data_IF_331059443431
#
_entry.id   IF_331059443431
#
_cell.length_a   1.000
_cell.length_b   1.000
_cell.length_c   1.000
_cell.angle_alpha   90.00
_cell.angle_beta   90.00
_cell.angle_gamma   90.00
#
_symmetry.space_group_name_H-M   'P 1'
#
loop_
_entity.id
_entity.type
_entity.pdbx_description
1 polymer ?
#
# COMPACT_ATOMS: atom_id res chain seq x y z
N UNK A 1 -14.46 -7.29 19.66
CA UNK A 1 -13.98 -8.17 18.42
C UNK A 1 -12.83 -8.86 18.97
N UNK A 2 -12.78 -10.33 18.69
CA UNK A 2 -11.75 -10.86 19.16
C UNK A 2 -10.70 -11.15 18.53
N UNK A 3 -9.13 -10.47 18.57
CA UNK A 3 -8.29 -10.71 17.21
C UNK A 3 -7.35 -11.85 17.67
N UNK A 4 -7.99 -12.98 16.11
CA UNK A 4 -7.44 -14.37 17.13
C UNK A 4 -6.36 -14.56 16.48
N UNK A 5 -5.68 -14.10 15.42
CA UNK A 5 -4.22 -14.40 15.00
C UNK A 5 -3.33 -13.13 14.40
N UNK A 6 -2.15 -13.13 15.41
CA UNK A 6 -1.06 -12.40 14.44
C UNK A 6 -0.94 -12.45 13.04
N UNK A 7 -0.74 -11.72 12.41
CA UNK A 7 -0.41 -12.66 10.67
C UNK A 7 0.79 -11.62 10.36
N UNK A 8 0.71 -10.42 10.71
CA UNK A 8 1.99 -9.44 10.16
C UNK A 8 1.99 -8.24 11.25
N UNK A 9 3.58 -8.05 11.76
CA UNK A 9 3.99 -6.81 12.85
C UNK A 9 4.72 -6.02 11.67
N UNK A 10 4.28 -4.67 11.51
CA UNK A 10 4.76 -3.51 10.91
C UNK A 10 5.41 -2.55 11.91
N UNK A 11 6.25 -1.55 11.66
CA UNK A 11 6.61 -0.08 12.20
C UNK A 11 5.99 0.53 12.60
N UNK A 12 4.65 0.37 11.91
CA UNK A 12 3.26 1.59 11.92
C UNK A 12 1.93 1.29 12.42
N UNK A 13 2.03 -0.80 12.21
CA UNK A 13 0.72 -1.32 12.24
C UNK A 13 1.22 -2.90 13.15
N UNK A 14 0.22 -3.71 13.37
CA UNK A 14 -0.22 -4.86 13.64
C UNK A 14 -1.13 -5.25 13.04
N UNK A 15 -1.73 -6.49 12.07
CA UNK A 15 -2.45 -7.06 10.97
C UNK A 15 -2.86 -8.39 11.74
N UNK A 16 -4.03 -8.38 12.21
CA UNK A 16 -5.42 -9.92 12.17
C UNK A 16 -5.36 -10.21 11.48
N UNK A 17 -5.63 -11.65 11.99
CA UNK A 17 -6.64 -12.39 11.18
C UNK A 17 -8.10 -12.37 11.74
N UNK A 18 -9.11 -12.06 11.74
CA UNK A 18 -10.45 -12.66 12.17
C UNK A 18 -11.78 -13.13 11.47
N UNK A 19 -11.75 -14.65 11.66
CA UNK A 19 -12.24 -15.38 10.61
C UNK A 19 -12.36 -15.15 8.85
N UNK A 20 -12.51 -14.69 8.35
CA UNK A 20 -12.53 -14.38 6.69
C UNK A 20 -11.93 -12.83 6.78
N UNK A 21 -11.67 -12.34 7.85
CA UNK A 21 -11.35 -10.43 7.78
C UNK A 21 -9.97 -10.53 7.94
N UNK A 22 -9.32 -9.45 7.77
CA UNK A 22 -7.85 -9.02 7.54
C UNK A 22 -8.07 -7.31 8.36
N UNK A 23 -7.29 -7.62 9.59
CA UNK A 23 -7.95 -6.33 11.18
C UNK A 23 -6.01 -5.61 10.83
N UNK A 24 -5.94 -4.32 10.47
CA UNK A 24 -4.83 -4.01 10.23
C UNK A 24 -5.38 -2.85 11.65
N UNK A 25 -4.56 -2.86 12.45
CA UNK A 25 -4.81 -2.02 14.09
C UNK A 25 -3.40 -0.83 13.61
N UNK A 26 -3.57 0.24 13.73
CA UNK A 26 -2.79 1.15 13.52
C UNK A 26 -2.36 1.89 14.94
N UNK A 27 -0.79 1.88 15.21
CA UNK A 27 -0.36 2.48 16.06
C UNK A 27 -0.45 4.41 16.16
N UNK A 28 0.11 5.06 17.11
CA UNK A 28 -0.31 6.21 17.22
C UNK A 28 0.38 7.10 16.73
N UNK A 29 1.65 6.53 15.86
CA UNK A 29 1.91 7.24 14.56
C UNK A 29 1.10 8.07 13.26
N UNK A 30 0.49 7.23 12.86
CA UNK A 30 -0.78 7.59 11.96
C UNK A 30 -1.58 8.54 12.52
N UNK A 31 -1.93 9.22 11.91
CA UNK A 31 -2.87 10.66 11.86
C UNK A 31 -4.31 9.78 10.99
N UNK A 32 -5.69 10.36 11.63
CA UNK A 32 -6.55 9.46 11.57
C UNK A 32 -6.82 10.00 9.72
N UNK A 33 -6.04 10.52 9.31
CA UNK A 33 -6.50 11.15 8.15
C UNK A 33 -5.28 10.21 7.37
N UNK A 34 -4.31 9.58 7.35
CA UNK A 34 -3.32 8.59 6.96
C UNK A 34 -4.41 7.04 6.70
N UNK A 35 -5.21 6.72 7.61
CA UNK A 35 -5.36 6.07 7.71
C UNK A 35 -7.15 5.71 6.94
N UNK A 36 -7.61 6.59 6.85
CA UNK A 36 -8.89 7.23 5.92
C UNK A 36 -8.52 7.34 4.53
N UNK A 37 -7.39 8.03 4.37
CA UNK A 37 -6.80 7.65 2.99
C UNK A 37 -5.86 6.21 2.54
N UNK A 38 -5.49 5.55 3.65
CA UNK A 38 -5.49 3.76 2.91
C UNK A 38 -5.95 3.13 2.64
N UNK A 39 -7.83 3.62 3.59
CA UNK A 39 -9.01 2.40 3.13
C UNK A 39 -9.29 3.38 1.70
N UNK A 40 -9.31 4.65 1.61
CA UNK A 40 -10.15 5.26 0.24
C UNK A 40 -8.92 4.76 -0.86
N UNK A 41 -7.53 4.41 -0.81
CA UNK A 41 -6.95 4.45 -2.26
C UNK A 41 -7.18 2.84 -2.36
N UNK A 42 -7.42 1.82 -1.14
CA UNK A 42 -7.45 0.35 -1.15
C UNK A 42 -8.83 0.02 -2.05
N UNK A 43 -9.92 1.27 -1.69
CA UNK A 43 -11.42 1.18 -2.24
C UNK A 43 -11.30 1.34 -3.96
N UNK A 44 -10.87 2.66 -4.09
CA UNK A 44 -10.76 2.82 -5.84
C UNK A 44 -9.59 2.37 -6.28
N UNK A 45 -8.65 1.16 -6.04
CA UNK A 45 -7.81 0.18 -6.28
C UNK A 45 -9.22 -0.89 -6.62
N UNK A 46 -9.74 -1.20 -5.80
CA UNK A 46 -11.00 -1.98 -6.13
C UNK A 46 -11.99 -1.89 -7.27
N UNK A 47 -12.25 -0.89 -6.97
CA UNK A 47 -13.54 -0.15 -7.91
C UNK A 47 -12.87 0.05 -9.59
N UNK A 48 -11.53 0.59 -9.70
CA UNK A 48 -9.99 0.39 -10.83
C UNK A 48 -10.46 -1.45 -11.53
N UNK A 49 -10.88 -1.86 -10.67
CA UNK A 49 -10.88 -3.54 -11.27
C UNK A 49 -9.29 -4.17 -10.82
N UNK A 50 -8.84 -3.51 -9.92
CA UNK A 50 -7.92 -4.20 -9.28
C UNK A 50 -8.09 -5.80 -8.76
N UNK A 51 -7.34 -6.64 -8.57
CA UNK A 51 -7.88 -7.55 -7.32
C UNK A 51 -7.01 -7.45 -6.32
N UNK A 52 -7.62 -6.36 -5.20
CA UNK A 52 -7.35 -5.96 -3.96
C UNK A 52 -8.51 -6.68 -2.88
N UNK A 53 -8.11 -6.78 -1.81
CA UNK A 53 -9.34 -6.68 -0.56
C UNK A 53 -9.67 -5.50 -0.63
N UNK A 54 -11.36 -6.22 -0.67
CA UNK A 54 -12.60 -4.73 0.10
C UNK A 54 -12.46 -4.66 1.16
N UNK A 55 -12.54 -3.13 1.50
CA UNK A 55 -12.70 -2.64 2.63
C UNK A 55 -14.01 -2.72 3.04
N UNK A 56 -14.30 -3.37 4.16
CA UNK A 56 -15.53 -3.47 5.14
C UNK A 56 -15.79 -2.71 5.32
N UNK A 57 -14.86 -2.24 6.67
CA UNK A 57 -15.32 -0.97 7.44
C UNK A 57 -14.08 -0.45 8.12
N UNK A 58 -13.84 0.62 8.74
CA UNK A 58 -13.22 1.15 9.72
C UNK A 58 -13.99 1.22 11.00
N UNK A 59 -12.74 1.27 11.69
CA UNK A 59 -13.82 0.81 13.35
C UNK A 59 -12.50 1.41 14.44
N UNK A 60 -12.82 1.31 15.92
CA UNK A 60 -11.62 1.74 16.52
C UNK A 60 -11.71 0.15 17.67
N UNK A 61 -10.80 0.14 17.68
CA UNK A 61 -10.24 -1.19 18.52
C UNK A 61 -9.30 -1.29 19.44
N UNK A 62 -9.22 -0.75 20.52
CA UNK A 62 -8.75 -0.55 21.92
C UNK A 62 -8.15 1.20 21.82
N UNK A 63 -8.95 1.74 20.90
CA UNK A 63 -8.64 3.38 21.07
C UNK A 63 -7.37 3.47 20.10
N UNK A 64 -7.65 2.41 19.31
CA UNK A 64 -6.94 2.83 17.49
C UNK A 64 -7.58 1.83 16.46
N UNK A 65 -7.41 3.25 15.68
CA UNK A 65 -8.43 3.13 14.59
C UNK A 65 -7.69 2.17 13.67
N UNK A 66 -8.47 1.40 12.91
CA UNK A 66 -8.25 -0.15 12.61
C UNK A 66 -9.47 0.18 11.09
N UNK A 67 -8.53 -1.01 10.23
CA UNK A 67 -8.96 -0.95 8.85
C UNK A 67 -9.47 -2.88 8.78
N UNK A 68 -10.96 -3.09 8.79
CA UNK A 68 -11.11 -3.98 7.88
C UNK A 68 -11.50 -4.40 6.53
N UNK A 69 -10.80 -5.47 6.35
CA UNK A 69 -11.12 -6.06 4.85
C UNK A 69 -11.25 -7.49 4.88
N UNK A 70 -11.39 -7.76 3.37
CA UNK A 70 -11.47 -9.32 3.30
C UNK A 70 -10.12 -10.14 3.55
N UNK A 71 -10.06 -11.27 4.18
CA UNK A 71 -8.89 -11.95 4.78
C UNK A 71 -8.52 -12.92 3.17
N UNK A 72 -7.66 -12.94 2.57
CA UNK A 72 -7.20 -13.52 1.28
C UNK A 72 -6.22 -14.55 1.71
N UNK A 73 -7.15 -15.94 1.38
CA UNK A 73 -6.40 -17.12 1.85
C UNK A 73 -5.26 -17.42 0.95
N UNK A 74 -4.06 -17.68 1.30
CA UNK A 74 -2.95 -17.69 -0.07
C UNK A 74 -1.68 -17.49 0.87
N UNK A 75 -0.26 -18.20 0.22
CA UNK A 75 0.60 -17.38 0.22
C UNK A 75 1.92 -16.44 -0.35
N UNK A 76 2.33 -15.98 0.56
CA UNK A 76 3.68 -14.72 -0.66
C UNK A 76 4.45 -15.60 -1.68
N UNK A 77 4.51 -14.34 -2.89
CA UNK A 77 5.81 -15.01 -3.70
C UNK A 77 7.00 -15.23 -3.15
N UNK A 78 7.59 -14.20 -1.95
CA UNK A 78 8.53 -14.32 -1.15
C UNK A 78 8.50 -15.98 -0.48
N UNK A 79 7.81 -16.64 0.07
CA UNK A 79 7.74 -17.67 0.72
C UNK A 79 7.40 -18.88 -0.18
N UNK A 80 6.86 -18.54 -1.22
CA UNK A 80 6.92 -19.59 -2.22
C UNK A 80 8.10 -19.99 -3.37
N UNK A 81 9.27 -18.72 -3.10
CA UNK A 81 10.32 -18.73 -4.18
C UNK A 81 11.19 -19.32 -2.64
N UNK A 82 11.30 -19.07 -1.54
CA UNK A 82 11.93 -19.49 -0.15
C UNK A 82 11.21 -21.01 -0.76
N UNK A 83 10.25 -21.60 -0.70
CA UNK A 83 10.33 -22.91 -0.20
C UNK A 83 10.15 -24.22 -1.26
N UNK A 84 10.33 -23.33 -2.47
CA UNK A 84 10.46 -24.08 -3.55
C UNK A 84 11.55 -22.79 -4.73
N UNK A 85 12.68 -22.73 -4.66
CA UNK A 85 13.62 -22.52 -5.44
C UNK A 85 13.51 -22.86 -7.21
N UNK A 86 13.82 -23.89 -7.27
CA UNK A 86 13.27 -24.28 -8.60
C UNK A 86 12.71 -23.85 -9.26
N UNK A 87 11.25 -23.58 -8.85
CA UNK A 87 10.07 -22.41 -9.41
C UNK A 87 10.15 -21.12 -9.28
N UNK A 88 11.75 -20.69 -9.00
CA UNK A 88 11.76 -18.79 -8.89
C UNK A 88 11.16 -18.41 -9.83
N UNK A 89 11.95 -19.06 -11.27
CA UNK A 89 11.35 -18.15 -12.88
C UNK A 89 10.05 -18.36 -13.00
N UNK A 90 9.22 -19.25 -12.64
CA UNK A 90 8.16 -19.59 -12.66
C UNK A 90 7.03 -18.37 -11.78
N UNK A 91 7.93 -17.79 -10.46
CA UNK A 91 6.85 -17.13 -9.62
C UNK A 91 7.21 -15.40 -9.96
N UNK A 92 8.62 -15.50 -10.56
CA UNK A 92 8.82 -13.98 -11.07
C UNK A 92 8.20 -13.96 -12.05
N UNK A 93 8.33 -14.51 -12.57
CA UNK A 93 7.36 -14.08 -14.45
C UNK A 93 5.43 -13.94 -13.68
N UNK A 94 4.87 -14.46 -12.66
CA UNK A 94 4.05 -14.34 -12.50
C UNK A 94 3.82 -13.04 -11.65
N UNK A 95 5.33 -12.19 -10.99
CA UNK A 95 4.97 -10.92 -10.41
C UNK A 95 4.74 -10.23 -11.16
N UNK A 96 6.24 -10.38 -11.98
CA UNK A 96 5.82 -9.28 -13.76
C UNK A 96 4.75 -9.28 -13.83
N UNK A 97 3.68 -10.00 -14.22
CA UNK A 97 2.26 -10.00 -15.50
C UNK A 97 1.39 -9.38 -14.20
N UNK A 98 1.38 -9.88 -12.77
CA UNK A 98 0.67 -8.88 -12.24
C UNK A 98 1.20 -7.57 -12.12
N UNK A 99 2.61 -7.54 -12.29
CA UNK A 99 3.40 -5.44 -12.10
C UNK A 99 2.73 -5.19 -13.59
N UNK A 100 3.15 -5.66 -14.71
CA UNK A 100 1.67 -5.33 -16.29
C UNK A 100 0.68 -5.06 -15.91
N UNK A 101 -0.02 -5.98 -15.43
CA UNK A 101 -1.54 -6.26 -15.36
C UNK A 101 -1.91 -4.82 -14.26
N UNK A 102 -1.23 -4.64 -13.28
CA UNK A 102 -1.85 -3.46 -12.43
C UNK A 102 -1.40 -2.23 -13.18
N UNK A 103 -0.31 -1.94 -13.83
CA UNK A 103 0.41 -0.85 -15.02
C UNK A 103 -1.13 -0.45 -15.85
N UNK A 104 -1.40 -1.38 -16.32
CA UNK A 104 -2.15 -1.57 -17.25
C UNK A 104 -3.64 -0.87 -17.12
N UNK A 105 -4.12 -0.75 -15.46
CA UNK A 105 -5.42 -0.09 -14.55
C UNK A 105 -5.39 1.25 -14.90
N UNK A 106 -5.89 2.06 -14.94
CA UNK A 106 -6.10 3.25 -14.67
C UNK A 106 -6.64 3.33 -13.39
N UNK A 107 -6.99 3.97 -12.75
CA UNK A 107 -7.31 4.01 -11.02
C UNK A 107 -6.97 6.01 -10.76
N UNK A 108 -8.32 6.61 -10.68
CA UNK A 108 -8.23 8.02 -10.25
C UNK A 108 -8.21 8.76 -9.16
N UNK A 109 -6.36 7.77 -8.63
CA UNK A 109 -5.91 7.76 -7.01
C UNK A 109 -5.58 9.77 -6.62
N UNK A 110 -6.24 9.67 -5.85
CA UNK A 110 -5.89 11.34 -5.35
C UNK A 110 -4.24 11.62 -5.23
N UNK A 111 -3.45 12.29 -6.08
CA UNK A 111 -2.45 12.26 -5.92
C UNK A 111 -1.53 11.74 -6.67
N UNK A 112 -0.68 12.62 -7.34
CA UNK A 112 0.13 12.24 -8.50
C UNK A 112 1.83 12.32 -7.45
N UNK A 113 2.07 10.99 -7.96
CA UNK A 113 3.63 10.35 -7.85
C UNK A 113 4.82 11.81 -7.43
N UNK A 114 4.44 12.55 -8.59
CA UNK A 114 5.05 13.97 -8.45
C UNK A 114 4.88 15.03 -7.09
N UNK A 115 3.25 15.05 -7.00
CA UNK A 115 3.12 15.40 -5.90
C UNK A 115 3.93 14.81 -4.44
N UNK A 116 3.66 13.73 -4.84
CA UNK A 116 3.66 12.94 -3.29
C UNK A 116 5.68 13.16 -2.82
N UNK A 117 6.56 12.77 -3.75
CA UNK A 117 7.85 12.85 -4.34
C UNK A 117 7.88 14.28 -3.63
N UNK A 118 7.55 15.48 -4.44
CA UNK A 118 7.87 16.93 -4.26
C UNK A 118 7.25 17.07 -2.79
N UNK A 119 6.57 16.56 -2.10
CA UNK A 119 6.14 16.59 -0.66
C UNK A 119 7.59 15.92 -0.06
N UNK A 120 7.39 14.83 -0.01
CA UNK A 120 8.96 14.06 0.81
C UNK A 120 9.93 15.16 0.58
N UNK A 121 10.69 15.55 -0.53
CA UNK A 121 11.70 15.80 -0.88
C UNK A 121 11.81 17.44 0.15
N UNK A 122 10.05 18.18 0.24
CA UNK A 122 10.52 19.50 1.32
C UNK A 122 10.13 19.01 3.13
N UNK A 123 9.68 17.71 3.09
CA UNK A 123 9.75 17.13 4.53
C UNK A 123 11.33 17.06 4.93
N UNK A 124 12.14 16.73 4.04
CA UNK A 124 13.70 16.03 4.49
C UNK A 124 14.36 17.13 5.00
N UNK A 125 15.26 16.50 6.11
CA UNK A 125 16.70 17.23 6.73
C UNK A 125 17.94 17.88 5.91
N UNK A 126 17.25 17.41 4.75
CA UNK A 126 18.41 18.15 3.56
C UNK A 126 18.65 19.60 3.65
N UNK A 127 19.95 20.23 3.30
CA UNK A 127 20.02 21.56 3.31
C UNK A 127 19.27 22.10 1.90
N UNK A 128 18.88 23.67 2.08
CA UNK A 128 17.76 24.67 1.02
C UNK A 128 18.01 24.33 -0.38
N UNK A 129 19.88 24.29 -0.40
CA UNK A 129 20.26 23.74 -2.18
C UNK A 129 19.66 22.45 -2.66
N UNK A 130 20.24 21.05 -1.82
CA UNK A 130 20.18 20.37 -2.61
C UNK A 130 18.48 20.18 -2.95
N UNK A 131 17.29 20.50 -1.70
CA UNK A 131 16.06 20.57 -1.81
C UNK A 131 15.59 21.21 -2.79
N UNK A 132 16.19 22.38 -2.89
CA UNK A 132 15.86 23.19 -4.38
C UNK A 132 16.20 22.55 -5.57
N UNK A 133 17.41 21.95 -5.85
CA UNK A 133 17.87 21.21 -7.01
C UNK A 133 16.95 19.89 -6.92
N UNK A 134 16.50 18.97 -5.82
CA UNK A 134 15.79 17.86 -6.80
C UNK A 134 14.43 18.75 -6.61
N UNK A 135 14.18 19.56 -6.56
CA UNK A 135 12.41 20.21 -6.95
C UNK A 135 12.97 20.18 -8.63
N UNK A 136 13.55 20.98 -9.05
CA UNK A 136 13.83 21.36 -10.40
C UNK A 136 14.31 19.93 -10.85
N UNK A 137 15.26 18.92 -10.51
CA UNK A 137 15.08 17.81 -11.57
C UNK A 137 13.46 17.11 -11.67
N UNK A 138 13.23 17.15 -10.54
CA UNK A 138 11.64 16.43 -10.44
C UNK A 138 10.51 17.27 -11.23
N UNK A 139 10.70 18.86 -11.42
CA UNK A 139 9.81 19.08 -11.76
C UNK A 139 10.05 19.21 -13.76
N UNK A 140 11.38 18.68 -13.85
CA UNK A 140 11.77 18.42 -15.39
C UNK A 140 11.15 16.87 -15.90
N UNK A 141 11.48 16.38 -14.86
CA UNK A 141 10.34 14.40 -15.36
C UNK A 141 9.37 14.82 -16.02
N UNK A 142 8.73 14.37 -17.09
CA UNK A 142 7.86 14.45 -17.65
C UNK A 142 6.60 14.07 -17.13
N UNK A 143 5.91 14.78 -16.83
CA UNK A 143 4.50 14.84 -16.07
C UNK A 143 3.67 13.01 -16.75
N UNK A 144 4.26 12.30 -15.78
CA UNK A 144 3.71 10.85 -15.67
C UNK A 144 1.95 10.84 -15.59
N UNK A 145 1.58 11.55 -16.44
CA UNK A 145 0.27 11.70 -16.66
C UNK A 145 -0.55 9.89 -17.01
N UNK A 146 0.18 9.45 -17.32
CA UNK A 146 0.46 7.93 -17.84
C UNK A 146 0.88 6.24 -16.75
N UNK A 147 1.19 6.70 -15.31
CA UNK A 147 1.28 5.31 -14.42
C UNK A 147 -0.08 5.97 -13.28
N UNK A 148 -0.73 5.94 -13.59
CA UNK A 148 -1.98 5.85 -12.95
C UNK A 148 -3.57 5.73 -13.38
#
# INVERSE_FOLDING_TARGET
MKLDRIIAVRNDKTVYRDGEFCVKVFDSSHTKSDILSEALYQTMAREAGLNVPDVKRITEIDGRLSIISDYIKGQTLDSLIRDNPQRRKEYLRIFTNTQLELQSKRCPLPGRMHDIIGQAIMRTEFNATLRYDLGVRLSALPKLQKLC
#
